data_IF_569404169900
#
_entry.id   IF_569404169900
#
_cell.length_a   1.000
_cell.length_b   1.000
_cell.length_c   1.000
_cell.angle_alpha   90.00
_cell.angle_beta   90.00
_cell.angle_gamma   90.00
#
_symmetry.space_group_name_H-M   'P 1'
#
loop_
_entity.id
_entity.type
_entity.pdbx_description
1 polymer ?
#
# COMPACT_ATOMS: atom_id res chain seq x y z
N UNK A 1 25.11 -16.73 -8.31
CA UNK A 1 24.13 -16.34 -7.00
C UNK A 1 23.25 -15.69 -7.17
N UNK A 2 22.33 -15.54 -5.90
CA UNK A 2 21.10 -15.70 -5.58
C UNK A 2 20.91 -14.21 -4.71
N UNK A 3 19.71 -13.70 -4.71
CA UNK A 3 20.63 -11.88 -3.48
C UNK A 3 19.29 -12.08 -3.22
N UNK A 4 18.45 -11.61 -2.06
CA UNK A 4 17.53 -11.48 -1.55
C UNK A 4 16.55 -10.11 -1.15
N UNK A 5 16.31 -9.09 -2.14
CA UNK A 5 15.80 -7.83 -1.36
C UNK A 5 14.88 -7.99 -0.64
N UNK A 6 14.92 -8.26 1.26
CA UNK A 6 14.05 -7.94 1.96
C UNK A 6 13.66 -7.09 2.77
N UNK A 7 12.35 -6.80 2.01
CA UNK A 7 10.92 -5.77 2.46
C UNK A 7 10.09 -6.24 3.50
N UNK A 8 10.78 -7.27 4.37
CA UNK A 8 10.27 -7.83 5.83
C UNK A 8 10.58 -7.07 6.89
N UNK A 9 11.52 -6.01 6.90
CA UNK A 9 12.42 -5.76 7.92
C UNK A 9 11.67 -4.12 7.66
N UNK A 10 11.17 -3.99 6.52
CA UNK A 10 10.19 -2.79 6.43
C UNK A 10 9.19 -2.54 7.58
N UNK A 11 8.43 -1.81 8.44
CA UNK A 11 7.78 -1.36 9.99
C UNK A 11 6.32 -1.95 9.05
N UNK A 12 5.85 -2.81 9.92
CA UNK A 12 4.62 -3.92 9.76
C UNK A 12 5.25 -4.93 8.78
N UNK A 13 6.13 -5.27 8.31
CA UNK A 13 6.41 -6.78 7.68
C UNK A 13 6.08 -6.77 6.19
N UNK A 14 6.10 -5.48 5.67
CA UNK A 14 5.89 -5.35 4.16
C UNK A 14 6.08 -4.13 3.34
N UNK A 15 6.04 -3.95 2.23
CA UNK A 15 6.18 -2.87 1.41
C UNK A 15 4.74 -2.01 1.53
N UNK A 16 3.73 -2.25 1.65
CA UNK A 16 2.28 -1.64 1.95
C UNK A 16 2.47 -0.34 2.96
N UNK A 17 3.23 -0.67 3.80
CA UNK A 17 3.52 0.46 4.21
C UNK A 17 4.00 1.90 3.88
N UNK A 18 4.88 1.86 2.71
CA UNK A 18 5.37 3.14 1.75
C UNK A 18 3.80 3.63 1.37
N UNK A 19 3.16 3.30 0.64
CA UNK A 19 1.64 3.45 0.30
C UNK A 19 0.96 4.11 1.32
N UNK A 20 0.78 3.70 2.22
CA UNK A 20 -0.16 3.99 3.40
C UNK A 20 0.59 5.20 3.98
N UNK A 21 1.86 5.44 4.56
CA UNK A 21 2.69 6.36 4.64
C UNK A 21 2.52 7.85 3.76
N UNK A 22 2.67 7.41 2.63
CA UNK A 22 2.61 8.56 1.48
C UNK A 22 1.06 9.05 1.22
N UNK A 23 0.17 8.40 1.28
CA UNK A 23 -1.43 8.61 1.23
C UNK A 23 -2.04 9.44 2.99
N UNK A 24 -1.12 8.71 3.39
CA UNK A 24 -1.31 9.81 4.94
C UNK A 24 -0.77 11.32 5.16
N UNK A 25 0.30 11.24 4.41
CA UNK A 25 1.07 12.32 4.40
C UNK A 25 0.45 13.49 3.43
N UNK A 26 -0.42 12.80 2.36
CA UNK A 26 -1.09 13.80 1.21
C UNK A 26 -2.23 14.37 1.86
N UNK A 27 -2.97 13.09 2.84
CA UNK A 27 -4.27 13.74 3.49
C UNK A 27 -4.01 14.23 4.53
N UNK A 28 -2.97 14.65 5.53
CA UNK A 28 -2.79 15.51 6.29
C UNK A 28 -2.50 17.00 5.78
N UNK A 29 -1.74 16.82 4.74
CA UNK A 29 -1.21 18.09 4.01
C UNK A 29 -2.11 18.84 3.64
N UNK A 30 -3.35 18.10 3.13
CA UNK A 30 -4.44 18.45 2.46
C UNK A 30 -5.52 18.66 3.68
N UNK A 31 -5.85 18.90 4.82
CA UNK A 31 -6.29 19.11 5.79
C UNK A 31 -7.31 17.95 5.94
N UNK A 32 -7.29 16.96 5.56
CA UNK A 32 -8.45 15.70 5.56
C UNK A 32 -7.97 15.51 7.33
N UNK A 33 -9.52 15.17 7.65
CA UNK A 33 -9.63 14.83 8.77
C UNK A 33 -9.46 13.12 8.83
N UNK A 34 -10.02 12.05 7.76
CA UNK A 34 -10.14 10.82 7.73
C UNK A 34 -9.22 10.65 6.77
N UNK A 35 -8.80 9.34 6.65
CA UNK A 35 -8.28 7.96 5.80
C UNK A 35 -9.24 7.03 5.54
N UNK A 36 -9.34 6.15 4.56
CA UNK A 36 -10.05 5.62 4.42
C UNK A 36 -9.68 4.46 3.12
N UNK A 37 -9.70 2.98 3.41
CA UNK A 37 -9.33 2.21 2.25
C UNK A 37 -9.65 1.11 2.58
N UNK A 38 -9.68 -0.34 1.96
CA UNK A 38 -10.27 -1.27 1.65
C UNK A 38 -9.49 -2.02 1.73
N UNK A 39 -9.49 -3.49 2.61
CA UNK A 39 -8.59 -4.87 2.81
C UNK A 39 -9.66 -5.85 2.46
N UNK A 40 -8.72 -6.78 1.88
CA UNK A 40 -9.43 -8.32 2.28
C UNK A 40 -8.62 -9.25 3.12
N UNK A 41 -7.66 -9.64 2.90
CA UNK A 41 -7.17 -10.37 3.92
C UNK A 41 -6.59 -9.60 5.14
N UNK A 42 -6.73 -8.39 5.31
CA UNK A 42 -6.64 -7.63 6.17
C UNK A 42 -4.98 -6.67 6.52
N UNK A 43 -4.03 -7.19 5.47
CA UNK A 43 -2.40 -6.84 5.69
C UNK A 43 -2.88 -5.25 5.27
N UNK A 44 -3.08 -4.92 4.30
CA UNK A 44 -3.11 -3.63 3.67
C UNK A 44 -3.99 -2.38 5.25
N UNK A 45 -5.24 -2.87 5.40
CA UNK A 45 -5.74 -2.68 6.38
C UNK A 45 -4.80 -2.65 7.44
N UNK A 46 -4.09 -3.21 7.64
CA UNK A 46 -3.41 -2.95 9.19
C UNK A 46 -2.04 -2.03 8.79
N UNK A 47 -1.44 -2.02 7.68
CA UNK A 47 -0.92 -1.22 7.23
C UNK A 47 -1.25 0.74 7.08
N UNK A 48 -2.07 1.06 6.70
CA UNK A 48 -2.85 1.50 6.77
C UNK A 48 -3.26 2.22 8.10
N UNK A 49 -3.93 1.76 9.30
CA UNK A 49 -4.27 2.09 10.42
C UNK A 49 -3.09 2.05 11.06
N UNK A 50 -1.55 1.68 10.44
CA UNK A 50 -0.90 1.93 11.23
C UNK A 50 -0.07 3.32 10.99
N UNK A 51 -0.05 3.42 9.80
CA UNK A 51 0.31 4.84 8.97
C UNK A 51 -0.63 5.77 9.73
N UNK A 52 -1.64 6.17 9.81
CA UNK A 52 -2.83 6.87 10.25
C UNK A 52 -3.01 7.48 11.38
N UNK A 53 -2.33 6.38 12.55
CA UNK A 53 -1.96 6.29 13.76
C UNK A 53 -0.94 7.18 14.01
N UNK A 54 -0.34 7.03 13.11
CA UNK A 54 1.59 8.01 13.63
C UNK A 54 0.93 8.96 12.87
N UNK A 55 0.48 9.60 12.05
CA UNK A 55 -0.45 11.50 11.73
C UNK A 55 -1.11 11.52 12.52
N UNK A 56 -2.08 10.80 13.02
CA UNK A 56 -3.08 11.65 13.91
C UNK A 56 -4.18 11.49 12.75
N UNK A 57 -4.51 10.75 11.75
CA UNK A 57 -5.82 10.49 11.21
C UNK A 57 -6.69 9.68 11.99
N UNK A 58 -8.29 10.16 11.68
CA UNK A 58 -9.01 8.99 11.96
C UNK A 58 -9.40 8.38 10.71
N UNK A 59 -9.37 6.75 10.99
CA UNK A 59 -8.98 5.78 9.80
C UNK A 59 -10.50 5.15 10.16
N UNK A 60 -10.83 4.86 8.66
CA UNK A 60 -11.83 3.89 8.26
C UNK A 60 -11.23 2.60 7.10
N UNK A 61 -11.72 1.40 7.62
CA UNK A 61 -11.34 0.36 6.91
C UNK A 61 -12.91 -0.10 5.98
N UNK A 62 -12.96 -0.73 4.99
CA UNK A 62 -13.94 -1.25 4.74
C UNK A 62 -13.45 -2.36 4.53
N UNK A 63 -14.47 -3.32 4.89
CA UNK A 63 -13.97 -5.11 5.03
C UNK A 63 -14.85 -6.38 4.46
N UNK A 64 -14.41 -6.56 3.65
CA UNK A 64 -15.99 -7.97 3.63
C UNK A 64 -16.35 -8.30 4.72
N UNK A 65 -17.48 -8.79 5.53
CA UNK A 65 -18.04 -9.48 6.54
C UNK A 65 -17.53 -11.33 6.39
N UNK A 66 -17.22 -11.66 4.77
CA UNK A 66 -16.45 -12.73 5.29
C UNK A 66 -15.12 -12.94 5.78
N UNK A 67 -14.55 -12.04 5.25
CA UNK A 67 -13.49 -11.64 5.05
C UNK A 67 -12.76 -11.61 6.57
N UNK A 68 -13.68 -10.46 7.75
CA UNK A 68 -13.28 -9.83 8.80
C UNK A 68 -13.49 -11.74 9.58
N UNK A 69 -14.51 -12.17 9.37
CA UNK A 69 -14.33 -13.83 10.26
C UNK A 69 -13.19 -14.56 10.23
N UNK A 70 -12.50 -14.68 8.70
CA UNK A 70 -11.35 -15.23 8.61
C UNK A 70 -10.15 -14.52 8.89
N UNK A 71 -10.08 -13.55 9.18
CA UNK A 71 -8.67 -12.65 9.30
C UNK A 71 -8.70 -11.87 10.66
N UNK A 72 -9.44 -12.53 11.84
CA UNK A 72 -9.80 -11.85 13.18
C UNK A 72 -8.02 -11.33 13.64
N UNK A 73 -6.77 -12.11 13.45
CA UNK A 73 -5.68 -11.23 14.05
C UNK A 73 -5.51 -9.73 13.13
N UNK A 74 -5.55 -9.78 12.02
CA UNK A 74 -5.58 -8.34 11.17
C UNK A 74 -6.54 -7.16 11.84
N UNK A 75 -7.84 -8.34 11.87
CA UNK A 75 -8.65 -6.93 12.59
C UNK A 75 -8.45 -6.66 13.82
N UNK A 76 -8.14 -7.34 14.65
CA UNK A 76 -7.82 -6.84 15.90
C UNK A 76 -6.60 -6.44 16.04
N UNK A 77 -5.74 -6.35 15.15
CA UNK A 77 -4.17 -5.43 15.09
C UNK A 77 -4.73 -3.92 14.48
N UNK A 78 -5.96 -4.32 13.53
CA UNK A 78 -6.52 -2.79 12.73
C UNK A 78 -7.24 -1.92 13.71
N UNK A 79 -7.81 -2.70 14.85
CA UNK A 79 -8.47 -1.85 16.04
C UNK A 79 -7.95 -1.50 17.04
N UNK A 80 -6.87 -2.02 17.26
CA UNK A 80 -5.28 -1.58 18.45
C UNK A 80 -4.50 -0.90 18.01
N UNK A 81 -4.86 0.15 16.60
CA UNK A 81 -4.53 1.60 15.89
C UNK A 81 -5.81 2.20 15.75
N UNK A 82 -6.62 1.95 16.29
CA UNK A 82 -7.70 2.86 16.51
C UNK A 82 -8.65 2.81 15.26
N UNK A 83 -8.28 1.54 13.86
CA UNK A 83 -9.03 2.12 13.34
C UNK A 83 -10.26 1.77 13.66
N UNK A 84 -12.04 2.13 12.48
CA UNK A 84 -13.06 1.60 12.80
C UNK A 84 -13.22 0.63 11.36
N UNK A 85 -13.58 -0.50 11.65
CA UNK A 85 -13.83 -1.69 10.69
C UNK A 85 -15.34 -1.24 10.01
N UNK A 86 -15.43 -1.05 8.56
CA UNK A 86 -16.75 -0.65 8.31
C UNK A 86 -17.03 -2.50 7.63
N UNK A 87 -17.85 -3.44 8.11
CA UNK A 87 -18.20 -4.01 7.11
C UNK A 87 -19.32 -3.99 6.37
N UNK A 88 -18.49 -4.75 5.19
CA UNK A 88 -19.33 -4.80 3.91
C UNK A 88 -20.52 -6.14 4.00
N UNK A 89 -21.77 -6.16 3.49
CA UNK A 89 -22.49 -6.75 3.41
C UNK A 89 -23.20 -7.24 1.97
N UNK A 90 -22.83 -6.64 1.07
CA UNK A 90 -23.03 -6.73 -0.29
C UNK A 90 -22.30 -7.90 -1.01
N UNK A 91 -23.06 -7.83 -2.18
CA UNK A 91 -22.08 -9.02 -3.30
C UNK A 91 -21.76 -10.10 -2.55
N UNK A 92 -20.76 -10.58 -2.72
CA UNK A 92 -19.65 -11.60 -2.17
C UNK A 92 -19.23 -11.43 -1.03
N UNK A 93 -19.43 -10.23 -0.04
CA UNK A 93 -19.14 -9.90 1.16
C UNK A 93 -17.33 -10.08 1.30
N UNK A 94 -16.50 -9.94 0.07
CA UNK A 94 -15.03 -9.54 0.20
C UNK A 94 -14.17 -8.76 -0.56
N UNK A 95 -13.04 -8.82 -0.61
CA UNK A 95 -12.07 -7.69 -1.64
C UNK A 95 -13.31 -7.06 -2.19
N UNK A 96 -13.57 -6.88 -3.03
CA UNK A 96 -14.31 -6.28 -4.66
C UNK A 96 -15.27 -5.38 -4.41
N UNK A 97 -16.34 -6.05 -3.30
CA UNK A 97 -17.38 -5.47 -2.70
C UNK A 97 -17.04 -4.20 -1.59
N UNK A 98 -15.66 -4.77 -1.09
CA UNK A 98 -15.20 -3.71 0.12
C UNK A 98 -14.29 -2.55 -0.65
N UNK A 99 -13.85 -2.83 -1.69
CA UNK A 99 -13.26 -1.64 -2.69
C UNK A 99 -14.27 -1.25 -2.95
N UNK A 100 -15.60 -1.41 -3.78
CA UNK A 100 -16.68 -0.60 -4.37
C UNK A 100 -17.25 0.70 -3.16
N UNK A 101 -17.71 -0.49 -1.43
CA UNK A 101 -18.28 0.80 -0.67
C UNK A 101 -17.24 1.44 -0.19
N UNK A 102 -15.51 1.55 -0.03
CA UNK A 102 -14.93 1.97 -0.09
C UNK A 102 -14.82 3.44 -0.86
N UNK A 103 -14.92 3.21 -1.94
CA UNK A 103 -14.98 4.64 -3.38
C UNK A 103 -16.37 5.12 -3.14
N UNK A 104 -17.08 4.14 -2.66
CA UNK A 104 -18.82 5.10 -2.62
C UNK A 104 -18.83 6.26 -1.46
N UNK A 105 -18.11 5.57 -0.38
CA UNK A 105 -18.26 6.13 0.83
C UNK A 105 -16.89 7.71 0.74
N UNK A 106 -16.08 7.43 -0.22
CA UNK A 106 -15.00 9.23 -0.87
C UNK A 106 -15.34 9.66 -1.04
N UNK A 107 -16.23 9.44 -2.28
CA UNK A 107 -17.06 9.83 -3.24
C UNK A 107 -17.99 11.13 -1.97
N UNK A 108 -18.69 10.21 -1.55
CA UNK A 108 -19.65 11.08 -0.58
C UNK A 108 -19.06 11.93 0.49
N UNK A 109 -18.02 11.91 0.96
CA UNK A 109 -17.37 12.26 1.96
C UNK A 109 -15.93 12.74 1.57
N UNK A 110 -15.70 13.87 0.18
CA UNK A 110 -14.24 13.97 -0.25
C UNK A 110 -13.57 15.11 0.10
N UNK A 111 -14.52 16.03 0.71
CA UNK A 111 -13.82 17.16 1.29
C UNK A 111 -13.73 17.12 2.53
N UNK A 112 -13.64 15.62 3.74
CA UNK A 112 -13.05 15.21 4.93
C UNK A 112 -11.82 14.29 4.61
N UNK A 113 -12.49 13.64 3.65
CA UNK A 113 -11.65 12.28 3.53
C UNK A 113 -10.85 12.15 2.16
N UNK A 114 -9.91 11.15 2.52
CA UNK A 114 -8.75 10.94 1.59
C UNK A 114 -8.80 9.28 1.54
N UNK A 115 -9.00 8.70 0.55
CA UNK A 115 -8.95 7.50 -0.11
C UNK A 115 -7.73 6.91 -0.11
N UNK A 116 -6.92 5.87 0.73
CA UNK A 116 -5.63 5.60 0.10
C UNK A 116 -5.89 4.24 -0.99
N UNK A 117 -5.78 3.92 -1.76
CA UNK A 117 -5.47 2.63 -2.53
C UNK A 117 -4.02 1.64 -2.64
N UNK A 118 -3.89 1.02 -2.51
CA UNK A 118 -2.86 0.08 -1.77
C UNK A 118 -2.44 -0.47 -2.80
N UNK A 119 -2.65 -0.23 -4.20
CA UNK A 119 -3.09 -1.31 -5.27
C UNK A 119 -2.65 -0.25 -6.81
N UNK A 120 -2.31 -0.55 -7.96
CA UNK A 120 -1.89 0.04 -8.79
C UNK A 120 -2.94 -0.32 -9.71
N UNK A 121 -4.48 0.36 -9.26
CA UNK A 121 -5.66 -0.10 -9.77
C UNK A 121 -6.39 1.17 -9.69
N UNK A 122 -7.58 1.52 -10.40
CA UNK A 122 -7.77 3.08 -10.54
C UNK A 122 -7.55 4.02 -11.13
N UNK A 123 -7.71 5.51 -10.45
CA UNK A 123 -7.17 6.50 -11.13
C UNK A 123 -5.82 6.40 -10.95
N UNK A 124 -5.14 7.12 -12.49
CA UNK A 124 -3.98 6.64 -12.55
C UNK A 124 -3.14 7.85 -11.40
N UNK A 125 -3.84 8.90 -10.65
CA UNK A 125 -3.44 9.24 -9.65
C UNK A 125 -2.99 9.01 -8.80
N UNK A 126 -3.36 7.75 -8.32
CA UNK A 126 -3.68 6.48 -7.06
C UNK A 126 -2.26 5.59 -7.69
N UNK A 127 -2.16 5.59 -8.90
CA UNK A 127 -1.06 4.14 -9.56
C UNK A 127 -0.17 5.52 -9.22
N UNK A 128 0.05 6.31 -9.67
CA UNK A 128 1.49 7.18 -9.70
C UNK A 128 1.85 7.11 -7.98
N UNK A 129 0.96 7.96 -7.22
CA UNK A 129 1.20 7.58 -5.96
C UNK A 129 1.88 6.64 -5.32
N UNK A 130 1.33 5.13 -5.51
CA UNK A 130 1.61 4.02 -5.26
C UNK A 130 3.21 3.43 -5.49
N UNK A 131 3.46 3.50 -7.49
CA UNK A 131 4.05 3.11 -7.79
C UNK A 131 5.69 4.22 -7.47
N UNK A 132 5.07 5.46 -7.40
CA UNK A 132 6.33 6.47 -6.47
C UNK A 132 6.85 5.63 -5.24
N UNK A 133 5.61 5.98 -4.27
CA UNK A 133 6.45 5.59 -2.63
C UNK A 133 6.54 3.82 -2.80
N UNK A 134 6.32 3.29 -4.19
CA UNK A 134 6.86 1.97 -3.88
C UNK A 134 8.22 1.63 -3.96
N UNK A 135 8.96 2.62 -5.15
CA UNK A 135 9.98 2.36 -5.57
C UNK A 135 11.22 2.79 -4.85
N UNK A 136 10.87 3.22 -3.77
CA UNK A 136 11.67 3.08 -2.55
C UNK A 136 12.66 1.97 -2.60
N UNK A 137 11.95 0.89 -2.79
CA UNK A 137 12.48 -0.58 -2.82
C UNK A 137 13.38 -0.48 -4.11
N UNK A 138 13.38 -0.12 -5.67
CA UNK A 138 14.14 -0.27 -6.24
C UNK A 138 15.25 0.95 -6.46
N UNK A 139 15.41 1.96 -5.46
CA UNK A 139 15.99 3.00 -5.16
C UNK A 139 16.97 2.32 -4.63
N UNK A 140 16.49 1.68 -3.65
CA UNK A 140 17.94 1.13 -2.37
C UNK A 140 18.51 0.21 -2.64
N UNK A 141 17.46 -0.75 -4.13
CA UNK A 141 18.47 -1.81 -4.56
C UNK A 141 19.50 -1.52 -5.64
N UNK A 142 19.13 -0.22 -6.19
CA UNK A 142 20.47 0.46 -7.14
C UNK A 142 21.63 0.40 -6.32
N UNK A 143 21.32 1.09 -5.16
CA UNK A 143 22.77 1.43 -4.67
C UNK A 143 23.11 0.50 -3.74
N UNK A 144 22.51 -0.40 -3.61
CA UNK A 144 23.31 -1.92 -2.95
C UNK A 144 24.01 -2.91 -3.63
N UNK A 145 23.77 -2.95 -5.10
CA UNK A 145 23.76 -3.54 -6.00
C UNK A 145 25.26 -2.76 -6.61
N UNK A 146 25.45 -1.26 -6.60
CA UNK A 146 26.50 -0.47 -6.83
C UNK A 146 27.75 -0.79 -5.75
N UNK A 147 26.95 -0.89 -4.73
CA UNK A 147 28.09 -0.76 -3.10
C UNK A 147 29.07 -2.44 -3.22
N UNK A 148 27.72 -3.56 -3.85
CA UNK A 148 28.13 -4.88 -3.45
C UNK A 148 29.16 -4.99 -5.14
N UNK A 149 28.24 -4.74 -6.39
CA UNK A 149 29.58 -4.76 -7.76
C UNK A 149 29.98 -3.60 -8.14
N UNK A 150 30.54 -2.60 -7.57
CA UNK A 150 30.89 -1.38 -8.10
C UNK A 150 29.82 -1.06 -9.45
N UNK A 151 29.25 -1.53 -9.84
CA UNK A 151 28.12 -1.02 -10.93
C UNK A 151 26.92 -1.89 -10.51
N UNK A 152 25.66 -1.64 -11.53
CA UNK A 152 24.94 -2.67 -11.85
C UNK A 152 25.22 -3.80 -12.85
N UNK A 153 24.80 -5.29 -12.76
CA UNK A 153 25.57 -6.04 -13.27
C UNK A 153 24.62 -6.27 -14.67
N UNK A 154 25.35 -6.15 -16.10
CA UNK A 154 24.58 -6.31 -17.21
C UNK A 154 23.52 -7.17 -17.24
N UNK A 155 23.47 -8.86 -16.61
CA UNK A 155 23.19 -9.98 -16.59
C UNK A 155 21.98 -9.86 -15.84
N UNK A 156 21.79 -8.52 -14.87
CA UNK A 156 20.78 -8.64 -13.73
C UNK A 156 19.40 -9.56 -14.24
N UNK A 157 18.97 -10.42 -13.14
CA UNK A 157 17.36 -11.02 -13.91
C UNK A 157 17.04 -10.56 -12.13
N UNK A 158 15.36 -10.06 -12.84
CA UNK A 158 14.62 -9.52 -11.47
C UNK A 158 13.75 -10.27 -11.23
N UNK A 159 13.26 -11.05 -10.24
CA UNK A 159 12.08 -11.32 -10.19
C UNK A 159 10.78 -10.92 -8.82
N UNK A 160 9.68 -10.84 -8.83
CA UNK A 160 8.86 -10.74 -7.77
C UNK A 160 7.99 -11.18 -8.24
N UNK A 161 6.52 -11.35 -7.10
CA UNK A 161 5.38 -11.73 -7.42
C UNK A 161 4.49 -11.01 -7.70
N UNK A 162 3.48 -11.19 -8.52
CA UNK A 162 2.67 -9.82 -8.43
C UNK A 162 1.33 -10.05 -8.33
N UNK A 163 1.10 -9.61 -7.23
CA UNK A 163 -0.77 -9.67 -6.81
C UNK A 163 -1.29 -8.42 -7.69
N UNK A 164 -1.62 -7.53 -6.44
CA UNK A 164 -2.47 -6.00 -7.40
C UNK A 164 -1.44 -4.86 -7.95
N UNK A 165 -0.01 -5.93 -8.17
CA UNK A 165 0.83 -4.88 -8.63
C UNK A 165 1.84 -3.32 -7.90
N UNK A 166 1.79 -3.41 -6.75
CA UNK A 166 2.26 -2.20 -6.12
C UNK A 166 3.56 -2.87 -5.91
N UNK A 167 3.73 -3.64 -5.41
CA UNK A 167 4.60 -4.42 -4.91
C UNK A 167 6.12 -4.72 -6.29
N UNK A 168 5.46 -4.81 -7.62
CA UNK A 168 6.04 -5.10 -8.77
C UNK A 168 6.52 -3.75 -9.44
N UNK A 169 5.48 -3.36 -9.30
CA UNK A 169 5.68 -1.39 -9.99
C UNK A 169 6.93 -0.70 -9.27
N UNK A 170 7.02 -1.19 -7.61
CA UNK A 170 8.13 -0.45 -6.93
C UNK A 170 9.37 -0.75 -6.85
N UNK A 171 9.63 -2.54 -7.55
CA UNK A 171 10.65 -3.22 -7.49
C UNK A 171 11.51 -2.98 -8.59
N UNK A 172 10.59 -2.54 -9.96
CA UNK A 172 11.21 -2.76 -11.18
C UNK A 172 11.03 -1.33 -11.89
N UNK A 173 10.58 0.11 -11.14
CA UNK A 173 10.24 0.89 -11.51
C UNK A 173 11.78 2.03 -11.97
N UNK A 174 12.62 1.90 -10.82
CA UNK A 174 13.90 2.96 -11.51
C UNK A 174 14.83 2.00 -12.41
N UNK A 175 14.49 0.74 -12.39
CA UNK A 175 15.42 0.04 -13.44
C UNK A 175 15.03 0.11 -14.91
N UNK A 176 13.51 0.08 -15.13
CA UNK A 176 12.87 0.50 -16.39
C UNK A 176 13.34 1.95 -16.90
N UNK A 177 13.79 3.45 -16.05
CA UNK A 177 14.34 4.38 -16.33
C UNK A 177 16.02 4.59 -16.41
N UNK A 178 16.29 3.05 -16.08
CA UNK A 178 17.94 3.76 -15.76
C UNK A 178 18.57 3.86 -16.81
N UNK A 179 18.28 3.24 -18.11
CA UNK A 179 19.28 3.46 -19.33
C UNK A 179 18.79 4.74 -20.10
N UNK A 180 17.79 5.17 -19.35
CA UNK A 180 17.09 6.54 -20.43
C UNK A 180 17.71 7.92 -19.37
N UNK A 181 18.34 7.51 -18.29
CA UNK A 181 19.46 8.47 -18.25
C UNK A 181 20.65 8.89 -17.68
N UNK A 182 21.34 7.72 -18.58
CA UNK A 182 22.20 8.04 -19.61
C UNK A 182 22.73 8.51 -21.19
#
# INVERSE_FOLDING_TARGET
>A
QIYAKVVSEALGGAHKIFGATVHCLIAKRAGKKYIVGDTGAGYAGKMLSMAAKKFGLKCKIFMGAKDIKRQGPNVRAMRKNLAEIVPVYTGSQTLVDAVSECMRYWVSNCDTTHMCVGSTVGPNIFVKICGWSTSQISRELIIQLKDEFGKIPKKLKLINCVGGGSSSFGFWNEFMHYDKKK
#
